data_IF_747100018039
#
_entry.id   IF_747100018039
#
_cell.length_a   1.000
_cell.length_b   1.000
_cell.length_c   1.000
_cell.angle_alpha   90.00
_cell.angle_beta   90.00
_cell.angle_gamma   90.00
#
_symmetry.space_group_name_H-M   'P 1'
#
loop_
_entity.id
_entity.type
_entity.pdbx_description
1 polymer ?
#
# COMPACT_ATOMS: atom_id res chain seq x y z
N UNK A 1 88.08 -16.81 -41.79
CA UNK A 1 86.48 -16.31 -41.99
C UNK A 1 85.51 -16.15 -41.05
N UNK A 2 85.30 -15.28 -40.73
CA UNK A 2 84.63 -14.60 -39.16
C UNK A 2 83.63 -13.88 -40.09
N UNK A 3 81.99 -14.39 -40.09
CA UNK A 3 80.81 -13.64 -40.39
C UNK A 3 80.33 -13.54 -38.83
N UNK A 4 80.33 -12.36 -38.59
CA UNK A 4 79.63 -11.50 -37.52
C UNK A 4 77.87 -10.86 -37.98
N UNK A 5 77.34 -11.66 -37.09
CA UNK A 5 75.86 -11.74 -37.16
C UNK A 5 75.35 -10.29 -36.15
N UNK A 6 75.27 -9.07 -36.84
CA UNK A 6 74.53 -7.85 -35.95
C UNK A 6 72.86 -8.29 -35.44
N UNK A 7 73.15 -8.45 -34.45
CA UNK A 7 71.48 -8.45 -33.69
C UNK A 7 70.60 -6.72 -33.86
N UNK A 8 69.80 -6.89 -34.21
CA UNK A 8 68.89 -5.37 -33.97
C UNK A 8 67.55 -5.77 -33.17
N UNK A 9 67.59 -5.08 -31.93
CA UNK A 9 66.49 -5.04 -31.03
C UNK A 9 65.48 -4.23 -31.60
N UNK A 10 64.24 -4.66 -31.58
CA UNK A 10 63.13 -3.91 -31.91
C UNK A 10 62.65 -3.59 -30.80
N UNK A 11 62.11 -2.27 -30.47
CA UNK A 11 61.73 -2.32 -28.61
C UNK A 11 59.96 -1.83 -29.85
N UNK A 12 59.17 -2.75 -29.38
CA UNK A 12 57.80 -2.67 -29.58
C UNK A 12 57.33 -2.06 -28.03
N UNK A 13 56.58 -0.74 -28.14
CA UNK A 13 55.72 -0.12 -27.42
C UNK A 13 54.49 -0.65 -27.25
N UNK A 14 54.24 -1.22 -26.28
CA UNK A 14 53.28 -2.01 -26.05
C UNK A 14 52.23 -1.04 -24.98
N UNK A 15 51.44 -0.16 -26.29
CA UNK A 15 50.20 0.31 -25.75
C UNK A 15 48.91 -0.29 -24.67
N UNK A 16 49.34 -0.22 -23.50
CA UNK A 16 47.84 -0.59 -22.80
C UNK A 16 47.14 0.51 -22.45
N UNK A 17 46.20 -0.17 -23.14
CA UNK A 17 44.36 0.59 -23.42
C UNK A 17 44.10 0.47 -21.82
N UNK A 18 44.08 1.28 -21.16
CA UNK A 18 42.97 1.40 -20.19
C UNK A 18 41.73 1.51 -20.59
N UNK A 19 41.09 0.23 -20.27
CA UNK A 19 39.50 0.23 -20.51
C UNK A 19 39.04 0.34 -19.10
N UNK A 20 38.39 1.60 -19.11
CA UNK A 20 37.52 2.22 -18.04
C UNK A 20 36.36 1.48 -18.12
N UNK A 21 36.46 0.57 -17.30
CA UNK A 21 35.29 -0.43 -16.40
C UNK A 21 34.46 0.71 -15.50
N UNK A 22 33.36 0.86 -16.49
CA UNK A 22 32.49 2.01 -15.82
C UNK A 22 31.78 0.96 -15.19
N UNK A 23 31.81 0.59 -13.75
CA UNK A 23 30.98 0.00 -13.00
C UNK A 23 29.48 1.06 -13.19
N UNK A 24 29.11 0.43 -13.99
CA UNK A 24 27.12 0.99 -14.11
C UNK A 24 26.72 -0.06 -12.91
N UNK A 25 26.86 0.36 -11.85
CA UNK A 25 26.12 0.03 -10.85
C UNK A 25 24.47 -0.40 -11.17
N UNK A 26 24.05 -1.50 -10.99
CA UNK A 26 22.49 -1.79 -11.53
C UNK A 26 21.46 -1.17 -10.64
N UNK A 27 21.34 0.16 -11.50
CA UNK A 27 19.90 0.94 -11.36
C UNK A 27 18.73 0.28 -11.35
N UNK A 28 18.86 -0.98 -12.01
CA UNK A 28 17.81 -1.54 -12.76
C UNK A 28 17.06 -2.26 -11.41
N UNK A 29 17.57 -2.53 -10.18
CA UNK A 29 17.09 -2.57 -8.98
C UNK A 29 16.31 -2.19 -8.03
N UNK A 30 16.16 -0.84 -8.96
CA UNK A 30 15.36 0.55 -8.20
C UNK A 30 13.98 0.88 -8.50
N UNK A 31 13.21 1.31 -8.26
CA UNK A 31 11.97 1.73 -8.64
C UNK A 31 12.16 2.84 -9.98
N UNK A 32 12.95 3.67 -9.72
CA UNK A 32 13.46 4.61 -10.89
C UNK A 32 14.19 3.25 -12.18
N UNK A 33 14.80 2.59 -11.79
CA UNK A 33 15.52 1.65 -12.39
C UNK A 33 14.32 0.67 -13.79
N UNK A 34 13.22 0.30 -12.43
CA UNK A 34 12.14 -0.60 -13.46
C UNK A 34 11.22 1.16 -14.14
N UNK A 35 11.11 2.00 -13.72
CA UNK A 35 10.06 2.81 -14.64
C UNK A 35 10.80 3.76 -15.71
N UNK A 36 12.63 3.64 -15.60
CA UNK A 36 12.86 4.00 -16.79
C UNK A 36 12.77 3.16 -18.01
N UNK A 37 12.77 1.61 -17.67
CA UNK A 37 12.43 0.49 -18.27
C UNK A 37 10.97 0.34 -18.67
N UNK A 38 10.34 1.32 -18.46
CA UNK A 38 9.31 1.62 -18.65
C UNK A 38 8.01 0.52 -17.72
N UNK A 39 7.74 0.01 -16.82
CA UNK A 39 7.31 -0.68 -16.43
C UNK A 39 7.45 -0.65 -14.27
N UNK A 40 6.02 -1.13 -13.81
CA UNK A 40 6.16 -1.39 -12.73
C UNK A 40 5.29 -2.43 -11.96
N UNK A 41 6.10 -3.19 -11.12
CA UNK A 41 5.31 -4.03 -9.86
C UNK A 41 4.50 -3.19 -8.76
N UNK A 42 3.38 -3.51 -8.50
CA UNK A 42 2.84 -2.28 -7.75
C UNK A 42 1.84 -3.20 -6.71
N UNK A 43 1.99 -3.33 -5.01
CA UNK A 43 1.22 -4.37 -4.48
C UNK A 43 -0.58 -3.71 -4.12
N UNK A 44 -0.85 -3.50 -4.64
CA UNK A 44 -2.49 -3.67 -3.94
C UNK A 44 -3.19 -4.55 -2.63
N UNK A 45 -4.48 -4.23 -2.47
CA UNK A 45 -5.16 -5.03 -1.88
C UNK A 45 -6.35 -5.51 -3.47
N UNK A 46 -6.63 -6.68 -3.18
CA UNK A 46 -7.50 -7.48 -3.96
C UNK A 46 -9.29 -7.33 -3.69
N UNK A 47 -9.61 -6.99 -2.75
CA UNK A 47 -10.53 -7.26 -1.87
C UNK A 47 -11.39 -6.23 -0.89
N UNK A 48 -10.97 -5.01 -1.39
CA UNK A 48 -11.40 -3.73 -0.61
C UNK A 48 -12.60 -2.61 -1.61
N UNK A 49 -13.74 -2.95 -1.02
CA UNK A 49 -14.89 -2.18 -1.79
C UNK A 49 -14.36 -0.74 -2.27
N UNK A 50 -14.33 -0.24 -3.26
CA UNK A 50 -13.86 1.49 -3.57
C UNK A 50 -12.70 1.62 -3.26
N UNK A 51 -11.77 1.26 -2.56
CA UNK A 51 -10.30 0.95 -2.28
C UNK A 51 -9.97 0.45 -3.25
N UNK A 52 -9.77 -0.99 -3.15
CA UNK A 52 -8.87 -1.70 -4.53
C UNK A 52 -9.55 -2.96 -4.37
N UNK A 53 -10.20 -3.62 -5.50
CA UNK A 53 -10.87 -5.01 -5.94
C UNK A 53 -10.49 -5.13 -7.11
N UNK A 54 -9.94 -6.33 -7.11
CA UNK A 54 -10.28 -7.32 -8.87
C UNK A 54 -11.05 -7.78 -8.83
N UNK A 55 -11.52 -7.40 -10.26
CA UNK A 55 -12.97 -7.89 -11.16
C UNK A 55 -13.04 -8.98 -11.63
N UNK A 56 -13.75 -9.41 -12.11
CA UNK A 56 -14.01 -11.18 -12.35
C UNK A 56 -13.38 -11.25 -14.38
N UNK A 57 -13.31 -10.06 -14.61
CA UNK A 57 -12.28 -9.49 -15.60
C UNK A 57 -11.18 -9.22 -15.93
N UNK A 58 -10.12 -9.71 -14.65
CA UNK A 58 -8.82 -9.59 -14.04
C UNK A 58 -8.89 -7.99 -14.07
N UNK A 59 -9.78 -7.44 -14.22
CA UNK A 59 -8.94 -5.79 -14.07
C UNK A 59 -9.35 -5.29 -12.37
N UNK A 60 -8.33 -4.60 -12.37
CA UNK A 60 -8.21 -3.55 -10.59
C UNK A 60 -8.90 -1.95 -10.80
N UNK A 61 -10.19 -2.06 -9.71
CA UNK A 61 -10.43 -0.78 -9.45
C UNK A 61 -10.52 -0.10 -8.18
N UNK A 62 -10.68 1.10 -8.26
CA UNK A 62 -10.67 1.82 -6.38
C UNK A 62 -9.65 2.81 -6.38
N UNK A 63 -9.92 3.51 -5.29
CA UNK A 63 -9.20 4.75 -4.76
C UNK A 63 -7.56 4.79 -5.05
N UNK A 64 -7.09 3.32 -4.21
CA UNK A 64 -5.96 3.07 -4.31
C UNK A 64 -5.23 2.93 -5.58
N UNK A 65 -5.98 2.00 -6.32
CA UNK A 65 -5.69 1.60 -7.85
C UNK A 65 -5.53 3.28 -8.81
N UNK A 66 -6.27 4.24 -8.27
CA UNK A 66 -5.90 4.70 -9.03
C UNK A 66 -5.04 5.85 -8.86
N UNK A 67 -4.65 6.43 -7.78
CA UNK A 67 -3.54 6.83 -6.64
C UNK A 67 -2.63 5.99 -7.29
N UNK A 68 -2.35 4.36 -7.49
CA UNK A 68 -0.85 4.07 -7.83
C UNK A 68 -0.88 4.43 -9.22
N UNK A 69 -2.11 4.13 -9.91
CA UNK A 69 -2.05 4.55 -11.55
C UNK A 69 -1.34 6.08 -11.88
N UNK A 70 -1.53 6.90 -11.28
CA UNK A 70 -1.79 8.39 -11.16
C UNK A 70 0.27 8.44 -10.90
N UNK A 71 0.42 8.04 -9.63
CA UNK A 71 2.28 8.28 -9.27
C UNK A 71 3.39 7.46 -9.99
N UNK A 72 2.45 5.71 -10.80
CA UNK A 72 3.01 5.23 -11.88
C UNK A 72 3.46 6.37 -12.83
N UNK A 73 2.16 6.95 -13.82
CA UNK A 73 2.17 7.94 -15.20
C UNK A 73 3.04 9.15 -14.22
N UNK A 74 3.40 9.71 -13.37
CA UNK A 74 4.10 10.77 -12.70
C UNK A 74 6.03 10.53 -13.16
N UNK A 75 5.81 9.17 -12.78
CA UNK A 75 7.37 8.42 -12.81
C UNK A 75 7.63 7.94 -14.26
N UNK A 76 6.44 8.22 -15.34
CA UNK A 76 6.79 7.72 -16.45
C UNK A 76 5.98 6.26 -17.00
N UNK A 77 5.70 5.70 -16.37
CA UNK A 77 4.95 4.33 -16.71
C UNK A 77 3.71 4.47 -16.90
N UNK A 78 3.08 4.11 -18.21
CA UNK A 78 1.46 4.53 -18.66
C UNK A 78 0.85 3.11 -17.83
N UNK A 79 -0.39 3.23 -17.29
CA UNK A 79 -1.27 2.24 -16.81
C UNK A 79 -1.05 0.85 -17.41
N UNK A 80 -1.06 0.50 -18.75
CA UNK A 80 -0.91 -0.77 -19.15
C UNK A 80 0.43 -1.56 -19.27
N UNK A 81 1.34 -0.78 -18.42
CA UNK A 81 2.73 -1.16 -18.30
C UNK A 81 2.58 -1.01 -16.77
N UNK A 82 1.70 -1.42 -16.05
CA UNK A 82 1.63 -1.56 -14.22
C UNK A 82 1.30 -3.20 -14.19
N UNK A 83 1.92 -3.77 -13.23
CA UNK A 83 1.39 -4.92 -12.87
C UNK A 83 1.26 -4.75 -11.37
N UNK A 84 -0.28 -5.36 -11.24
CA UNK A 84 -0.42 -5.11 -9.90
C UNK A 84 -0.45 -6.63 -9.07
N UNK A 85 0.32 -6.84 -7.32
CA UNK A 85 0.54 -7.92 -7.10
C UNK A 85 -0.09 -7.61 -5.84
N UNK A 86 -1.05 -8.89 -5.49
CA UNK A 86 -1.75 -8.85 -4.05
C UNK A 86 -0.78 -8.86 -2.84
N UNK A 87 -0.90 -7.68 -1.95
CA UNK A 87 -0.19 -7.07 -0.78
C UNK A 87 -1.11 -7.10 0.34
N UNK A 88 -0.83 -8.91 1.02
CA UNK A 88 -1.63 -8.88 2.27
C UNK A 88 -1.18 -8.16 3.56
N UNK A 89 -1.99 -7.66 4.42
CA UNK A 89 -1.18 -6.91 5.42
C UNK A 89 0.15 -7.24 5.91
N UNK A 90 -0.16 -8.81 6.35
CA UNK A 90 1.27 -8.98 7.03
C UNK A 90 2.83 -9.66 5.92
N UNK A 91 2.42 -9.32 4.84
CA UNK A 91 3.92 -9.32 3.88
C UNK A 91 4.09 -8.19 3.45
N UNK A 92 3.39 -7.00 3.57
CA UNK A 92 3.74 -5.97 3.37
C UNK A 92 5.04 -5.41 2.88
N UNK A 93 5.67 -5.39 4.27
CA UNK A 93 6.90 -5.06 4.53
C UNK A 93 7.97 -6.21 4.08
N UNK A 94 7.41 -7.38 3.82
CA UNK A 94 8.85 -8.37 3.66
C UNK A 94 8.60 -8.39 1.60
N UNK A 95 7.45 -7.78 1.03
CA UNK A 95 7.13 -7.93 -0.16
C UNK A 95 8.60 -7.14 -0.56
N UNK A 96 8.19 -5.75 -0.27
CA UNK A 96 9.07 -4.31 -0.36
C UNK A 96 10.97 -5.02 -0.03
N UNK A 97 10.77 -5.23 1.22
CA UNK A 97 12.47 -5.62 1.33
C UNK A 97 12.84 -6.85 0.30
N UNK A 98 12.28 -7.30 0.09
CA UNK A 98 13.00 -8.68 -1.29
C UNK A 98 12.66 -8.15 -2.90
N UNK A 99 11.87 -6.73 -2.45
CA UNK A 99 11.63 -6.22 -4.16
C UNK A 99 10.81 -7.02 -4.92
N UNK A 100 9.92 -7.85 -4.44
CA UNK A 100 8.84 -8.40 -4.75
C UNK A 100 7.87 -7.20 -5.90
N UNK A 101 7.74 -6.05 -5.10
CA UNK A 101 7.19 -5.18 -5.67
C UNK A 101 8.11 -3.53 -5.21
N UNK A 102 8.02 -2.77 -6.43
CA UNK A 102 8.40 -1.51 -6.60
C UNK A 102 8.18 -0.57 -4.93
N UNK A 103 6.17 -0.64 -4.98
CA UNK A 103 6.29 0.10 -4.38
C UNK A 103 4.26 -0.33 -3.55
N UNK A 104 3.66 -0.07 -2.55
CA UNK A 104 2.56 -0.67 -2.55
C UNK A 104 1.46 0.45 -1.71
N UNK A 105 0.80 0.52 -2.14
CA UNK A 105 -0.40 1.46 -2.55
C UNK A 105 -1.54 0.35 -1.80
N UNK A 106 -2.04 0.02 -0.22
CA UNK A 106 -2.57 -0.73 0.02
C UNK A 106 -3.66 -0.45 1.24
N UNK A 107 -3.93 0.74 1.49
CA UNK A 107 -4.43 1.30 2.71
C UNK A 107 -3.59 1.10 3.76
N UNK A 108 -2.58 1.50 3.72
CA UNK A 108 -0.90 1.14 4.48
C UNK A 108 -0.65 1.77 5.05
N UNK A 109 -1.55 2.20 6.34
CA UNK A 109 -1.08 2.88 7.01
C UNK A 109 0.66 3.63 7.75
N UNK A 110 1.17 4.21 7.88
CA UNK A 110 2.39 5.08 8.08
C UNK A 110 2.24 4.52 9.80
N UNK A 111 3.17 3.87 10.20
CA UNK A 111 3.80 3.87 11.97
C UNK A 111 5.17 4.02 11.75
N UNK A 112 5.42 4.13 13.27
CA UNK A 112 7.21 4.11 13.39
C UNK A 112 7.68 2.80 13.52
N UNK A 113 7.09 1.61 13.55
CA UNK A 113 7.50 0.41 13.67
C UNK A 113 7.94 0.07 12.55
N UNK A 114 6.71 0.48 11.09
CA UNK A 114 6.72 -0.05 9.80
C UNK A 114 7.96 1.05 9.09
N UNK A 115 8.16 2.05 9.38
CA UNK A 115 9.38 3.13 9.04
C UNK A 115 10.88 2.34 9.70
N UNK A 116 10.77 1.46 10.59
CA UNK A 116 12.30 0.80 10.57
C UNK A 116 12.47 -0.29 9.77
N UNK A 117 11.31 -0.53 8.81
CA UNK A 117 11.44 -1.94 7.52
C UNK A 117 11.41 -1.06 6.51
N UNK A 118 10.66 -0.37 5.96
CA UNK A 118 10.53 0.36 4.83
C UNK A 118 10.81 1.95 4.94
N UNK A 119 10.46 2.98 3.89
CA UNK A 119 10.06 4.20 4.02
C UNK A 119 8.74 4.52 3.55
N UNK A 120 7.87 5.80 3.54
CA UNK A 120 6.45 6.11 2.94
C UNK A 120 6.60 7.20 2.47
N UNK A 121 5.93 7.71 1.39
CA UNK A 121 5.41 8.80 0.52
C UNK A 121 4.11 8.87 1.38
N UNK A 122 4.03 10.42 0.80
CA UNK A 122 1.95 10.88 1.61
C UNK A 122 2.54 11.27 2.78
N UNK A 123 1.19 11.48 3.46
CA UNK A 123 -0.11 10.50 3.45
C UNK A 123 -1.10 11.10 1.97
N UNK A 124 -1.62 10.08 1.47
CA UNK A 124 -2.45 10.20 0.26
C UNK A 124 -3.78 10.29 0.78
N UNK A 125 -3.97 9.99 2.17
CA UNK A 125 -5.30 9.51 2.86
C UNK A 125 -5.13 9.80 4.30
N UNK A 126 -6.29 10.22 5.12
CA UNK A 126 -6.43 9.76 6.56
C UNK A 126 -7.65 9.21 6.73
N UNK A 127 -7.97 8.02 7.39
CA UNK A 127 -8.81 7.40 8.03
C UNK A 127 -9.11 7.23 9.42
N UNK A 128 -9.69 6.70 10.08
CA UNK A 128 -9.62 6.14 11.76
C UNK A 128 -10.24 4.98 11.74
N UNK A 129 -9.61 3.76 12.74
CA UNK A 129 -10.63 2.68 12.44
C UNK A 129 -12.15 3.03 13.65
N UNK A 130 -12.92 1.88 13.07
CA UNK A 130 -14.20 1.61 13.27
C UNK A 130 -14.68 0.11 13.83
N UNK A 131 -15.82 0.37 13.72
CA UNK A 131 -16.44 -0.85 13.98
C UNK A 131 -17.87 -1.36 12.49
N UNK A 132 -17.91 -2.12 11.89
CA UNK A 132 -19.22 -3.21 11.00
C UNK A 132 -19.40 -3.87 11.93
N UNK A 133 -21.05 -3.71 12.07
CA UNK A 133 -21.85 -5.31 12.62
C UNK A 133 -23.05 -5.04 11.66
N UNK A 134 -23.89 -6.42 12.11
CA UNK A 134 -25.32 -6.58 11.15
C UNK A 134 -25.94 -5.25 11.83
N UNK A 135 -27.05 -5.18 10.42
CA UNK A 135 -28.10 -4.21 10.45
C UNK A 135 -29.06 -4.78 11.58
N UNK A 136 -29.05 -5.20 12.02
CA UNK A 136 -29.95 -5.76 13.00
C UNK A 136 -29.21 -6.01 14.81
N UNK A 137 -27.95 -5.67 14.24
CA UNK A 137 -27.34 -5.46 16.03
C UNK A 137 -27.99 -4.01 16.29
N UNK A 138 -28.11 -4.00 17.77
CA UNK A 138 -28.49 -2.71 18.65
C UNK A 138 -27.81 -2.93 19.73
N UNK A 139 -26.99 -3.86 20.45
CA UNK A 139 -26.05 -3.80 21.36
C UNK A 139 -24.97 -3.20 21.07
N UNK A 140 -24.39 -3.39 19.79
CA UNK A 140 -22.48 -2.90 19.48
C UNK A 140 -23.37 -1.39 18.89
N UNK A 141 -22.63 -0.15 19.81
CA UNK A 141 -23.20 0.65 19.32
C UNK A 141 -21.64 1.35 19.32
N UNK A 142 -20.46 1.54 19.63
CA UNK A 142 -19.16 1.68 19.68
C UNK A 142 -18.35 0.80 19.73
N UNK A 143 -16.99 0.88 20.39
CA UNK A 143 -15.39 0.07 21.01
C UNK A 143 -15.60 -0.21 22.51
N UNK A 144 -16.48 0.45 22.77
CA UNK A 144 -16.40 1.09 24.63
C UNK A 144 -18.03 -0.40 24.73
N UNK A 145 -18.68 -0.40 23.93
CA UNK A 145 -19.78 -1.48 23.80
C UNK A 145 -19.46 -2.64 24.29
N UNK A 146 -18.44 -3.52 23.26
CA UNK A 146 -17.58 -4.56 23.27
C UNK A 146 -17.19 -5.40 24.45
N UNK A 147 -17.53 -6.09 24.79
CA UNK A 147 -16.78 -6.87 25.94
C UNK A 147 -16.57 -8.50 25.48
N UNK A 148 -16.15 -9.18 26.51
CA UNK A 148 -15.70 -10.92 26.80
C UNK A 148 -16.38 -11.75 25.90
N UNK A 149 -17.55 -11.24 25.98
CA UNK A 149 -18.71 -12.37 25.11
C UNK A 149 -18.80 -11.84 24.18
N UNK A 150 -18.18 -11.17 23.35
CA UNK A 150 -18.28 -10.62 21.98
C UNK A 150 -17.53 -10.79 21.02
N UNK A 151 -16.86 -11.52 19.67
CA UNK A 151 -16.42 -11.83 18.82
C UNK A 151 -16.14 -11.08 17.94
N UNK A 152 -14.97 -10.56 18.04
CA UNK A 152 -14.80 -9.71 17.19
C UNK A 152 -13.26 -9.99 15.57
N UNK A 153 -14.01 -9.76 14.57
CA UNK A 153 -12.86 -10.05 13.33
C UNK A 153 -12.08 -8.56 12.50
N UNK A 154 -10.81 -9.19 12.56
CA UNK A 154 -9.77 -8.02 11.72
C UNK A 154 -8.52 -8.95 11.32
N UNK A 155 -7.78 -8.20 10.38
CA UNK A 155 -6.73 -8.65 9.62
C UNK A 155 -5.59 -8.72 10.04
N UNK A 156 -4.92 -9.92 10.03
CA UNK A 156 -3.38 -10.22 10.78
C UNK A 156 -2.72 -9.20 9.79
N UNK A 157 -1.45 -8.22 11.01
CA UNK A 157 -0.56 -7.24 10.93
C UNK A 157 -1.43 -6.14 10.17
N UNK A 158 -2.56 -5.64 10.68
CA UNK A 158 -3.09 -4.50 10.19
C UNK A 158 -2.99 -3.44 11.19
N UNK A 159 -2.65 -2.45 11.25
CA UNK A 159 -2.95 -1.80 12.50
C UNK A 159 -3.99 -1.88 13.57
N UNK A 160 -5.47 -2.04 12.56
CA UNK A 160 -6.54 -2.31 13.19
C UNK A 160 -6.28 -3.77 14.60
N UNK A 161 -5.83 -4.83 13.83
CA UNK A 161 -5.46 -5.57 15.14
C UNK A 161 -4.32 -5.49 16.47
N UNK A 162 -3.53 -4.44 16.13
CA UNK A 162 -2.57 -4.27 17.20
C UNK A 162 -3.35 -3.03 17.92
N UNK A 163 -3.95 -2.56 17.86
CA UNK A 163 -4.94 -1.37 18.43
C UNK A 163 -5.51 -2.44 19.32
N UNK A 164 -6.31 -3.31 19.01
CA UNK A 164 -7.30 -4.22 19.43
C UNK A 164 -6.63 -4.99 20.61
N UNK A 165 -5.55 -5.26 20.41
CA UNK A 165 -4.35 -6.30 21.14
C UNK A 165 -3.95 -5.46 22.17
N UNK A 166 -3.37 -4.14 21.69
CA UNK A 166 -2.58 -3.28 22.55
C UNK A 166 -3.63 -2.21 24.16
N UNK A 167 -4.94 -1.97 23.69
CA UNK A 167 -5.97 -1.07 23.73
C UNK A 167 -6.97 -2.12 24.70
N UNK A 168 -7.51 -2.90 24.30
CA UNK A 168 -8.56 -3.91 24.38
C UNK A 168 -8.83 -5.52 24.70
N UNK A 169 -7.35 -5.99 24.60
CA UNK A 169 -7.39 -6.85 24.52
C UNK A 169 -8.09 -7.74 25.71
N UNK A 170 -7.90 -7.38 26.78
CA UNK A 170 -8.66 -8.05 28.06
C UNK A 170 -10.08 -8.42 27.80
N UNK A 171 -11.28 -7.81 27.04
CA UNK A 171 -12.37 -7.59 26.71
C UNK A 171 -12.69 -8.54 25.57
N UNK A 172 -11.98 -8.67 24.10
CA UNK A 172 -12.28 -9.19 23.08
C UNK A 172 -12.22 -10.24 22.57
N UNK A 173 -12.87 -11.24 22.19
CA UNK A 173 -12.27 -12.60 21.48
C UNK A 173 -12.22 -12.03 19.79
N UNK A 174 -10.81 -11.91 20.12
CA UNK A 174 -10.34 -11.37 18.42
C UNK A 174 -10.10 -12.67 17.47
N UNK A 175 -10.58 -12.60 16.39
CA UNK A 175 -10.33 -13.47 15.05
C UNK A 175 -9.66 -12.94 14.26
N UNK A 176 -8.61 -13.58 13.79
CA UNK A 176 -7.41 -13.21 12.84
C UNK A 176 -7.66 -13.42 11.60
N UNK A 177 -8.04 -13.28 10.62
CA UNK A 177 -7.96 -13.51 9.45
C UNK A 177 -7.06 -12.65 8.14
N UNK A 178 -7.01 -13.25 7.05
CA UNK A 178 -6.04 -12.78 5.95
C UNK A 178 -6.59 -11.65 5.27
N UNK A 179 -7.81 -11.97 5.02
CA UNK A 179 -8.62 -10.42 4.59
C UNK A 179 -9.84 -10.00 5.22
N UNK A 180 -10.27 -9.03 4.57
CA UNK A 180 -11.68 -8.14 5.28
C UNK A 180 -12.75 -8.88 4.49
N UNK A 181 -12.42 -9.59 3.51
CA UNK A 181 -14.14 -10.15 3.00
C UNK A 181 -14.52 -11.11 3.66
N UNK A 182 -13.56 -12.05 4.01
CA UNK A 182 -13.56 -13.17 5.26
C UNK A 182 -14.27 -12.68 6.64
N UNK A 183 -13.65 -11.51 7.27
CA UNK A 183 -13.81 -11.27 8.25
C UNK A 183 -15.69 -10.75 8.32
N UNK A 184 -16.16 -10.17 6.96
CA UNK A 184 -17.48 -9.72 6.58
C UNK A 184 -17.98 -11.01 6.41
N UNK A 185 -17.58 -12.18 5.74
CA UNK A 185 -18.42 -13.44 5.81
C UNK A 185 -18.90 -13.81 6.78
N UNK A 186 -17.71 -14.08 7.75
CA UNK A 186 -18.16 -14.31 9.49
C UNK A 186 -19.15 -13.49 10.19
N UNK A 187 -19.39 -12.28 9.53
CA UNK A 187 -19.52 -11.42 10.43
C UNK A 187 -21.16 -11.90 9.67
N UNK A 188 -21.31 -11.65 9.14
CA UNK A 188 -22.86 -12.57 7.77
C UNK A 188 -23.50 -14.26 8.42
N UNK A 189 -22.89 -14.63 8.64
CA UNK A 189 -22.81 -16.02 8.94
C UNK A 189 -22.86 -16.17 10.57
N UNK A 190 -22.74 -15.01 11.53
CA UNK A 190 -22.81 -14.97 13.15
C UNK A 190 -21.48 -15.57 13.27
N UNK A 191 -20.89 -15.98 13.10
CA UNK A 191 -19.19 -16.53 13.45
C UNK A 191 -19.06 -15.69 14.33
N UNK A 192 -18.85 -14.19 14.26
CA UNK A 192 -18.52 -12.68 14.63
C UNK A 192 -19.91 -11.66 15.23
N UNK A 193 -19.46 -10.67 15.74
CA UNK A 193 -20.01 -9.65 16.18
C UNK A 193 -20.16 -8.90 15.36
N UNK A 194 -18.78 -8.49 15.44
CA UNK A 194 -18.36 -7.12 14.56
C UNK A 194 -17.25 -7.67 13.77
N UNK A 195 -16.47 -6.38 12.19
CA UNK A 195 -15.64 -6.43 12.24
C UNK A 195 -15.13 -5.10 12.37
N UNK A 196 -13.60 -5.13 12.76
CA UNK A 196 -12.88 -3.47 12.93
C UNK A 196 -11.87 -3.32 11.57
N UNK A 197 -11.79 -1.97 11.26
CA UNK A 197 -10.73 -1.61 10.57
C UNK A 197 -10.94 -0.05 9.97
N UNK A 198 -10.57 -0.04 9.27
CA UNK A 198 -10.62 1.94 8.82
C UNK A 198 -11.60 1.95 8.24
N UNK A 199 -12.56 3.02 8.75
CA UNK A 199 -13.89 3.15 8.21
C UNK A 199 -14.51 3.47 7.31
N UNK A 200 -13.62 3.57 6.05
CA UNK A 200 -13.83 4.03 4.90
C UNK A 200 -13.53 2.31 4.20
N UNK A 201 -13.02 1.63 4.48
CA UNK A 201 -12.61 0.01 4.33
C UNK A 201 -13.95 -0.62 4.72
N UNK A 202 -14.61 -0.17 5.80
CA UNK A 202 -16.18 -0.49 6.04
C UNK A 202 -17.36 -0.57 5.72
N UNK A 203 -16.77 1.56 5.25
CA UNK A 203 -17.73 1.82 4.21
C UNK A 203 -17.84 1.11 2.98
N UNK A 204 -17.01 0.76 2.41
CA UNK A 204 -17.36 -0.18 0.94
C UNK A 204 -17.73 -1.12 1.37
N UNK A 205 -17.27 -2.23 2.40
CA UNK A 205 -18.73 -3.44 2.69
C UNK A 205 -19.66 -2.88 2.46
N UNK A 206 -20.12 -1.93 3.55
CA UNK A 206 -21.57 -1.56 3.85
C UNK A 206 -22.27 -0.72 2.84
N UNK A 207 -21.56 0.18 2.23
CA UNK A 207 -21.95 0.51 0.96
C UNK A 207 -22.45 -0.83 -0.63
N UNK A 208 -21.88 -1.53 -0.21
CA UNK A 208 -22.28 -2.86 -1.41
C UNK A 208 -23.24 -3.59 -0.25
N UNK A 209 -23.97 -3.66 0.54
CA UNK A 209 -25.17 -4.24 1.56
C UNK A 209 -25.81 -3.22 2.51
N UNK A 210 -26.41 -2.15 2.05
CA UNK A 210 -26.57 -1.54 2.97
C UNK A 210 -28.16 -1.97 4.19
N UNK A 211 -28.50 -3.06 3.65
CA UNK A 211 -29.65 -3.35 4.15
C UNK A 211 -28.86 -4.86 5.32
N UNK A 212 -27.69 -4.98 5.07
CA UNK A 212 -27.35 -5.76 5.65
C UNK A 212 -26.26 -5.65 6.69
N UNK A 213 -25.49 -4.66 6.69
CA UNK A 213 -24.32 -4.22 7.54
C UNK A 213 -24.62 -2.74 7.29
N UNK A 214 -23.85 -2.13 9.01
CA UNK A 214 -23.86 -0.23 9.33
C UNK A 214 -22.34 -0.35 10.06
N UNK A 215 -22.25 0.86 9.80
CA UNK A 215 -20.81 1.39 10.90
C UNK A 215 -21.63 1.69 11.99
N UNK A 216 -20.80 1.73 13.32
CA UNK A 216 -21.17 1.73 14.71
C UNK A 216 -20.04 2.87 15.16
N UNK A 217 -20.62 3.66 15.99
CA UNK A 217 -19.65 4.45 16.66
C UNK A 217 -18.66 5.47 15.94
N UNK A 218 -17.57 6.20 16.72
CA UNK A 218 -17.00 7.00 16.26
C UNK A 218 -16.23 6.43 15.90
N UNK A 219 -15.01 6.78 15.02
CA UNK A 219 -13.83 6.45 14.66
C UNK A 219 -12.77 6.19 15.94
N UNK A 220 -12.05 5.86 16.26
CA UNK A 220 -11.17 5.62 17.52
C UNK A 220 -10.01 5.61 17.32
N UNK A 221 -9.22 5.64 15.93
CA UNK A 221 -7.80 5.90 15.72
C UNK A 221 -7.51 7.00 14.81
N UNK A 222 -6.09 7.10 14.60
CA UNK A 222 -6.38 7.72 13.24
C UNK A 222 -5.23 7.29 12.52
N UNK A 223 -5.19 6.93 11.09
CA UNK A 223 -4.96 6.00 9.90
C UNK A 223 -4.32 6.91 9.02
N UNK A 224 -3.23 6.94 9.06
CA UNK A 224 -2.39 8.22 7.49
C UNK A 224 -2.29 7.00 7.01
N UNK A 225 -2.69 6.78 5.73
CA UNK A 225 -2.11 6.27 4.41
C UNK A 225 -1.21 6.34 3.47
N UNK A 226 0.16 5.89 3.56
CA UNK A 226 1.18 6.27 2.77
C UNK A 226 1.61 5.11 1.75
N UNK A 227 2.02 5.59 0.84
CA UNK A 227 2.83 4.93 0.03
C UNK A 227 4.30 4.21 0.43
N UNK A 228 4.22 2.64 0.31
CA UNK A 228 4.98 1.99 0.85
C UNK A 228 6.16 1.81 0.23
N UNK A 229 7.77 1.77 0.27
CA UNK A 229 8.77 1.77 -0.66
C UNK A 229 9.68 1.46 0.23
N UNK A 230 11.05 1.01 -0.62
CA UNK A 230 12.26 0.47 -0.07
C UNK A 230 13.26 1.07 0.72
N UNK A 231 13.56 1.08 2.35
CA UNK A 231 14.31 1.94 2.57
C UNK A 231 15.05 2.26 2.02
N UNK A 232 15.38 3.70 2.98
CA UNK A 232 16.43 4.49 2.20
C UNK A 232 16.41 4.81 1.10
N UNK A 233 15.08 4.45 -0.22
CA UNK A 233 15.68 5.50 -1.28
C UNK A 233 14.47 6.63 -1.28
N UNK A 234 15.47 7.32 -0.64
CA UNK A 234 14.87 9.06 -0.58
C UNK A 234 14.58 9.94 -1.82
N UNK A 235 15.00 9.65 -2.68
CA UNK A 235 15.30 9.89 -4.34
C UNK A 235 13.70 9.57 -5.11
N UNK A 236 13.10 8.35 -5.29
CA UNK A 236 12.25 7.67 -5.44
C UNK A 236 10.69 8.96 -4.29
N UNK A 237 11.19 8.69 -2.82
CA UNK A 237 10.02 8.79 -2.22
C UNK A 237 9.78 10.28 -2.16
N UNK A 238 10.90 10.79 -2.79
CA UNK A 238 10.42 12.30 -3.01
C UNK A 238 9.42 12.71 -4.28
N UNK A 239 9.72 11.77 -5.03
CA UNK A 239 8.87 12.17 -6.71
C UNK A 239 7.28 11.56 -6.42
N UNK A 240 7.14 10.11 -5.31
CA UNK A 240 5.91 9.57 -5.42
C UNK A 240 5.48 11.18 -4.13
N UNK A 241 5.96 11.82 -3.66
CA UNK A 241 5.54 12.87 -2.45
C UNK A 241 4.88 13.54 -3.42
N UNK A 242 5.89 14.43 -4.63
CA UNK A 242 5.67 15.73 -5.63
C UNK A 242 4.41 14.76 -6.37
N UNK A 243 4.31 13.63 -6.43
CA UNK A 243 3.42 12.92 -7.56
C UNK A 243 2.04 13.31 -6.89
N UNK A 244 2.26 13.07 -5.58
CA UNK A 244 0.59 13.09 -4.40
C UNK A 244 0.45 14.28 -4.36
N UNK A 245 1.30 15.31 -4.20
CA UNK A 245 0.96 16.83 -4.36
C UNK A 245 0.11 17.45 -5.13
N UNK A 246 0.41 16.77 -6.35
CA UNK A 246 0.09 17.26 -8.09
C UNK A 246 -0.98 16.60 -7.84
N UNK A 247 -1.34 15.07 -7.52
CA UNK A 247 -2.42 14.78 -7.45
C UNK A 247 -3.64 15.57 -6.89
N UNK A 248 -3.40 15.92 -5.81
CA UNK A 248 -4.27 16.43 -5.21
C UNK A 248 -4.75 18.34 -5.83
N UNK A 249 -3.67 19.00 -6.27
CA UNK A 249 -3.37 20.09 -6.93
C UNK A 249 -3.61 20.36 -8.32
N UNK A 250 -4.32 19.39 -8.62
CA UNK A 250 -4.68 19.56 -10.34
C UNK A 250 -6.23 18.61 -10.07
N UNK A 251 -6.91 18.62 -9.49
CA UNK A 251 -8.08 17.56 -8.74
C UNK A 251 -8.07 16.34 -8.80
N UNK A 252 -7.33 15.70 -9.71
CA UNK A 252 -7.44 14.01 -9.77
C UNK A 252 -7.65 13.16 -8.09
N UNK A 253 -7.19 13.78 -7.01
CA UNK A 253 -7.03 13.34 -6.11
C UNK A 253 -9.00 13.16 -5.65
N UNK A 254 -9.41 14.36 -5.51
CA UNK A 254 -10.86 14.46 -5.20
C UNK A 254 -11.64 13.82 -6.86
N UNK A 255 -11.50 13.86 -7.69
CA UNK A 255 -11.86 13.14 -8.62
C UNK A 255 -11.69 11.61 -8.23
N UNK A 256 -10.82 11.02 -7.98
CA UNK A 256 -10.92 9.65 -8.00
C UNK A 256 -12.00 8.98 -6.73
N UNK A 257 -11.32 9.99 -5.55
CA UNK A 257 -12.40 9.84 -4.25
C UNK A 257 -13.70 9.60 -4.74
N UNK A 258 -14.64 10.94 -5.22
CA UNK A 258 -15.59 11.24 -5.99
C UNK A 258 -16.49 9.78 -6.54
N UNK A 259 -15.42 9.17 -7.89
CA UNK A 259 -15.75 7.88 -8.20
C UNK A 259 -15.64 6.42 -8.34
N UNK A 260 -14.73 6.68 -6.86
CA UNK A 260 -14.48 5.38 -6.40
C UNK A 260 -15.19 4.84 -4.62
N UNK A 261 -15.11 5.97 -3.92
CA UNK A 261 -15.25 5.59 -2.38
C UNK A 261 -17.12 6.28 -2.13
N UNK A 262 -17.11 7.64 -3.05
CA UNK A 262 -17.97 8.56 -2.75
C UNK A 262 -19.28 7.92 -2.83
N UNK A 263 -19.58 7.39 -3.98
CA UNK A 263 -20.80 6.18 -4.23
C UNK A 263 -21.49 4.97 -3.05
N UNK A 264 -20.03 4.76 -2.09
CA UNK A 264 -20.46 3.90 -1.12
C UNK A 264 -20.43 4.34 0.42
N UNK A 265 -20.87 5.86 -0.02
CA UNK A 265 -21.40 6.49 1.54
C UNK A 265 -19.94 7.11 2.07
N UNK A 266 -19.30 7.44 0.91
CA UNK A 266 -17.97 8.10 1.86
C UNK A 266 -17.85 10.01 1.76
N UNK A 267 -17.97 10.45 3.21
CA UNK A 267 -17.98 11.84 3.23
C UNK A 267 -16.74 12.69 2.37
N UNK A 268 -17.30 13.39 2.27
CA UNK A 268 -16.25 14.50 1.36
C UNK A 268 -15.02 14.63 2.72
N UNK A 269 -14.04 14.44 2.21
CA UNK A 269 -12.81 14.37 3.08
C UNK A 269 -11.75 15.87 2.34
N UNK A 270 -10.86 15.95 3.64
CA UNK A 270 -9.92 16.83 2.55
C UNK A 270 -8.61 16.44 2.62
N UNK A 271 -8.09 16.92 1.60
CA UNK A 271 -6.85 16.31 1.22
C UNK A 271 -6.03 16.23 2.62
N UNK A 272 -5.19 15.78 2.71
CA UNK A 272 -4.37 15.02 3.58
C UNK A 272 -2.70 16.14 3.32
N UNK A 273 -2.10 16.49 4.18
CA UNK A 273 -1.04 17.07 4.17
C UNK A 273 0.03 16.25 4.17
N UNK A 274 1.30 16.45 3.33
CA UNK A 274 2.39 15.54 2.94
C UNK A 274 3.41 15.54 4.05
N UNK A 275 3.50 14.39 4.76
CA UNK A 275 5.02 14.29 5.75
C UNK A 275 6.00 13.82 5.61
N UNK A 276 7.03 15.26 4.83
CA UNK A 276 7.89 14.69 4.28
C UNK A 276 9.21 14.65 5.46
N UNK A 277 10.30 13.86 5.33
CA UNK A 277 10.70 13.38 6.73
C UNK A 277 12.46 12.79 6.01
#
# INVERSE_FOLDING_TARGET
>A
MRITHTFRLGIGAAAIALAASACGGSDSATVDGHARDGELTIGIKFDQPGLSVRGQDGSFRGYDVEVAKYVAGKLGVPPERITFKEAPSAQRETMIMNGEVDFIVATYSITDGRKEKVDFAGPYFVAGQALLVRMSDTDITGVESLNSDRKLCSVKGSTAVQNIKDNHAEYIQLLELDTYSQCVDKLRDGSVDAVTTDDIILAGFAGLAPEELKLVGETFSLEKYGIGLKKGDRETREKINDAIERMIADGSWQRAFEETIGPLGGSTLTPPVIDRY
#
